data_IF_593823734672
#
_entry.id   IF_593823734672
#
_cell.length_a   1.000
_cell.length_b   1.000
_cell.length_c   1.000
_cell.angle_alpha   90.00
_cell.angle_beta   90.00
_cell.angle_gamma   90.00
#
_symmetry.space_group_name_H-M   'P 1'
#
loop_
_entity.id
_entity.type
_entity.pdbx_description
1 polymer ?
#
# COMPACT_ATOMS: atom_id res chain seq x y z
N UNK A 1 -4.33 -13.41 -48.45
CA UNK A 1 -4.76 -13.05 -47.23
C UNK A 1 -5.41 -11.70 -46.90
N UNK A 2 -6.55 -11.52 -46.17
CA UNK A 2 -6.90 -10.71 -45.96
C UNK A 2 -6.29 -9.82 -44.65
N UNK A 3 -5.65 -8.78 -44.67
CA UNK A 3 -4.89 -8.23 -44.36
C UNK A 3 -5.76 -7.26 -43.18
N UNK A 4 -5.78 -7.28 -41.93
CA UNK A 4 -6.49 -7.01 -40.70
C UNK A 4 -6.01 -5.73 -40.18
N UNK A 5 -7.23 -4.82 -40.57
CA UNK A 5 -6.52 -3.32 -40.83
C UNK A 5 -7.05 -3.21 -38.87
N UNK A 6 -5.75 -2.40 -38.72
CA UNK A 6 -6.36 -1.51 -36.64
C UNK A 6 -7.02 -0.64 -37.02
N UNK A 7 -7.84 -0.45 -36.16
CA UNK A 7 -9.16 0.23 -35.70
C UNK A 7 -8.42 1.21 -35.43
N UNK A 8 -9.53 1.99 -36.27
CA UNK A 8 -9.09 3.95 -36.06
C UNK A 8 -10.10 4.97 -35.31
N UNK A 9 -9.60 5.50 -34.18
CA UNK A 9 -10.37 6.18 -33.34
C UNK A 9 -10.73 7.50 -34.19
N UNK A 10 -11.98 7.98 -33.54
CA UNK A 10 -12.72 9.25 -34.19
C UNK A 10 -11.83 10.31 -33.94
N UNK A 11 -11.77 11.59 -34.67
CA UNK A 11 -10.60 12.55 -34.21
C UNK A 11 -12.50 13.54 -34.15
N UNK A 12 -12.14 13.86 -32.51
CA UNK A 12 -13.16 14.64 -31.85
C UNK A 12 -12.00 15.78 -31.14
N UNK A 13 -11.63 17.26 -31.96
CA UNK A 13 -10.66 18.06 -31.08
C UNK A 13 -11.27 18.90 -29.78
N UNK A 14 -10.73 18.78 -29.22
CA UNK A 14 -11.10 19.52 -27.93
C UNK A 14 -9.78 20.19 -27.29
N UNK A 15 -10.14 21.82 -27.45
CA UNK A 15 -9.25 22.75 -26.54
C UNK A 15 -8.68 22.49 -25.36
N UNK A 16 -7.45 22.21 -24.79
CA UNK A 16 -7.19 22.42 -23.72
C UNK A 16 -5.72 23.36 -23.64
N UNK A 17 -6.34 24.44 -22.40
CA UNK A 17 -5.11 25.61 -22.11
C UNK A 17 -5.04 25.51 -20.82
N UNK A 18 -3.44 25.54 -20.32
CA UNK A 18 -2.99 25.98 -19.31
C UNK A 18 -1.89 26.33 -19.41
N UNK A 19 -1.85 27.80 -18.63
CA UNK A 19 -0.96 28.71 -18.25
C UNK A 19 -0.17 29.41 -19.92
N UNK A 20 -1.19 29.83 -20.26
CA UNK A 20 -1.50 30.52 -21.63
C UNK A 20 -0.75 29.65 -22.96
N UNK A 21 -0.77 28.68 -22.39
CA UNK A 21 -0.44 27.32 -23.45
C UNK A 21 -1.79 26.75 -23.98
N UNK A 22 -2.21 27.09 -25.70
CA UNK A 22 -3.23 26.18 -25.94
C UNK A 22 -2.70 25.26 -26.83
N UNK A 23 -3.43 23.95 -26.50
CA UNK A 23 -3.07 22.77 -27.52
C UNK A 23 -4.72 22.52 -28.41
N UNK A 24 -4.73 21.75 -28.95
CA UNK A 24 -5.38 20.51 -29.72
C UNK A 24 -5.54 19.42 -29.64
N UNK A 25 -6.52 18.66 -28.67
CA UNK A 25 -6.53 16.99 -28.18
C UNK A 25 -7.61 16.33 -29.25
N UNK A 26 -7.66 16.14 -30.28
CA UNK A 26 -8.64 14.92 -31.04
C UNK A 26 -8.65 13.92 -30.20
N UNK A 27 -8.20 13.52 -29.38
CA UNK A 27 -8.62 12.09 -28.74
C UNK A 27 -8.76 12.57 -27.06
N UNK A 28 -9.17 13.34 -26.26
CA UNK A 28 -9.16 13.48 -25.11
C UNK A 28 -10.63 12.97 -25.04
N UNK A 29 -11.97 12.47 -25.95
CA UNK A 29 -12.71 11.97 -25.21
C UNK A 29 -12.04 10.73 -25.48
N UNK A 30 -11.50 9.50 -25.32
CA UNK A 30 -10.85 8.13 -24.77
C UNK A 30 -10.48 8.50 -23.20
N UNK A 31 -10.36 9.07 -22.50
CA UNK A 31 -10.38 9.39 -21.43
C UNK A 31 -11.59 9.28 -20.59
N UNK A 32 -12.88 9.11 -20.89
CA UNK A 32 -14.25 8.72 -20.74
C UNK A 32 -14.56 7.67 -20.43
N UNK A 33 -14.63 6.80 -19.14
CA UNK A 33 -14.57 5.57 -19.18
C UNK A 33 -15.19 5.12 -18.86
N UNK A 34 -16.55 5.27 -19.07
CA UNK A 34 -17.89 4.57 -19.19
C UNK A 34 -18.84 4.74 -20.48
N UNK A 35 -17.80 5.37 -20.99
CA UNK A 35 -18.21 5.87 -22.53
C UNK A 35 -18.17 4.46 -23.55
N UNK A 36 -19.86 4.52 -23.94
CA UNK A 36 -19.85 3.38 -24.98
C UNK A 36 -18.97 2.99 -25.72
N UNK A 37 -18.79 4.61 -26.94
CA UNK A 37 -17.91 4.42 -27.79
C UNK A 37 -16.25 4.35 -27.73
N UNK A 38 -16.11 4.93 -26.32
CA UNK A 38 -14.42 4.23 -25.87
C UNK A 38 -14.37 2.82 -25.57
N UNK A 39 -15.19 2.22 -25.22
CA UNK A 39 -15.69 0.43 -24.56
C UNK A 39 -15.11 -0.49 -25.87
N UNK A 40 -16.35 0.20 -26.90
CA UNK A 40 -16.39 -0.09 -28.43
C UNK A 40 -14.90 -0.43 -29.03
N UNK A 41 -14.16 1.51 -28.76
CA UNK A 41 -13.13 1.22 -29.41
C UNK A 41 -11.79 0.13 -28.33
N UNK A 42 -11.74 0.02 -27.47
CA UNK A 42 -11.07 -0.69 -26.94
C UNK A 42 -11.46 -2.26 -27.00
N UNK A 43 -12.83 -2.57 -27.71
CA UNK A 43 -13.11 -4.06 -27.79
C UNK A 43 -12.23 -4.18 -29.17
N UNK A 44 -12.62 -3.62 -30.15
CA UNK A 44 -11.64 -3.31 -31.55
C UNK A 44 -10.49 -3.62 -31.35
N UNK A 45 -9.75 -3.03 -30.58
CA UNK A 45 -8.62 -3.28 -30.53
C UNK A 45 -7.76 -4.42 -29.96
N UNK A 46 -8.76 -4.99 -28.91
CA UNK A 46 -8.45 -6.17 -28.30
C UNK A 46 -8.55 -6.87 -29.32
N UNK A 47 -9.66 -7.49 -30.63
CA UNK A 47 -9.57 -7.93 -30.97
C UNK A 47 -8.60 -8.14 -32.19
N UNK A 48 -8.35 -6.70 -32.98
CA UNK A 48 -7.71 -6.89 -33.69
C UNK A 48 -6.04 -7.37 -33.15
N UNK A 49 -5.65 -7.24 -31.72
CA UNK A 49 -4.44 -8.05 -31.24
C UNK A 49 -4.36 -9.21 -31.51
N UNK A 50 -5.76 -9.76 -31.11
CA UNK A 50 -6.33 -11.49 -30.70
C UNK A 50 -5.64 -11.84 -32.12
N UNK A 51 -5.88 -11.05 -33.26
CA UNK A 51 -6.11 -11.97 -34.89
C UNK A 51 -4.60 -11.78 -34.93
N UNK A 52 -3.99 -10.80 -35.03
CA UNK A 52 -2.73 -10.52 -35.30
C UNK A 52 -1.15 -11.15 -34.74
N UNK A 53 -2.31 -11.57 -33.40
CA UNK A 53 -1.01 -12.39 -32.58
C UNK A 53 -1.23 -13.81 -32.52
N UNK A 54 -2.47 -14.24 -33.28
CA UNK A 54 -2.77 -15.54 -33.40
C UNK A 54 -2.12 -16.57 -33.63
N UNK A 55 -0.90 -16.49 -34.55
CA UNK A 55 -0.09 -16.93 -34.81
C UNK A 55 1.12 -17.89 -33.73
N UNK A 56 1.18 -16.62 -32.81
CA UNK A 56 1.79 -17.16 -31.42
C UNK A 56 1.47 -17.90 -30.15
N UNK A 57 0.22 -18.20 -30.49
CA UNK A 57 -0.63 -18.67 -29.56
C UNK A 57 0.13 -19.90 -28.34
N UNK A 58 0.16 -20.65 -29.52
CA UNK A 58 1.04 -21.95 -29.26
C UNK A 58 2.73 -21.95 -28.40
N UNK A 59 3.24 -20.49 -28.93
CA UNK A 59 4.34 -19.96 -28.29
C UNK A 59 4.14 -19.84 -26.88
N UNK A 60 3.26 -19.06 -27.17
CA UNK A 60 2.94 -18.43 -25.46
C UNK A 60 2.13 -18.90 -24.65
N UNK A 61 1.73 -20.17 -25.09
CA UNK A 61 1.37 -21.27 -24.21
C UNK A 61 2.50 -21.96 -23.48
N UNK A 62 3.33 -22.58 -24.50
CA UNK A 62 4.31 -23.33 -24.33
C UNK A 62 5.43 -22.75 -23.35
N UNK A 63 5.48 -21.20 -23.54
CA UNK A 63 6.55 -20.32 -22.83
C UNK A 63 5.83 -19.86 -21.28
N UNK A 64 4.28 -19.90 -20.88
CA UNK A 64 3.50 -19.88 -19.76
C UNK A 64 4.02 -21.25 -18.61
N UNK A 65 3.95 -22.48 -19.96
CA UNK A 65 3.78 -23.81 -18.85
C UNK A 65 5.23 -23.71 -18.60
N UNK A 66 6.50 -23.19 -19.57
CA UNK A 66 7.45 -23.44 -19.01
C UNK A 66 7.60 -22.07 -17.91
N UNK A 67 7.15 -21.23 -17.87
CA UNK A 67 7.66 -20.26 -16.77
C UNK A 67 6.99 -20.70 -15.46
N UNK A 68 5.70 -21.48 -15.74
CA UNK A 68 4.71 -22.06 -14.47
C UNK A 68 5.69 -22.90 -14.00
N UNK A 69 6.18 -23.95 -14.74
CA UNK A 69 6.89 -25.28 -13.96
C UNK A 69 8.34 -24.89 -13.55
N UNK A 70 8.75 -23.50 -13.30
CA UNK A 70 10.03 -23.27 -12.57
C UNK A 70 9.66 -22.42 -11.33
N UNK A 71 7.87 -22.48 -10.32
CA UNK A 71 7.27 -22.09 -9.56
C UNK A 71 7.13 -23.14 -8.90
N UNK A 72 7.83 -23.24 -7.15
CA UNK A 72 7.60 -24.46 -6.58
C UNK A 72 6.11 -23.93 -6.02
N UNK A 73 4.89 -24.32 -6.38
CA UNK A 73 3.50 -24.10 -6.10
C UNK A 73 3.52 -24.96 -4.13
N UNK A 74 3.60 -25.68 -3.94
CA UNK A 74 3.57 -25.80 -2.37
C UNK A 74 5.18 -25.25 -1.79
N UNK A 75 4.84 -24.11 -1.66
CA UNK A 75 5.72 -23.21 -0.84
C UNK A 75 5.40 -22.20 0.64
N UNK A 76 6.45 -21.66 1.14
CA UNK A 76 5.99 -21.14 2.39
C UNK A 76 6.97 -20.00 2.68
N UNK A 77 7.02 -18.84 3.34
CA UNK A 77 7.29 -17.98 3.49
C UNK A 77 8.65 -18.43 4.68
N UNK A 78 9.54 -17.93 4.66
CA UNK A 78 10.30 -17.98 6.11
C UNK A 78 9.29 -17.20 7.23
N UNK A 79 9.27 -18.28 8.14
CA UNK A 79 8.38 -17.89 9.62
C UNK A 79 8.89 -16.47 10.41
N UNK A 80 8.28 -15.60 10.56
CA UNK A 80 8.51 -14.32 11.16
C UNK A 80 7.74 -14.65 12.63
N UNK A 81 8.96 -14.16 13.31
CA UNK A 81 8.38 -13.67 15.29
C UNK A 81 7.73 -12.36 15.14
N UNK A 82 6.76 -12.50 15.74
CA UNK A 82 6.43 -10.76 16.29
C UNK A 82 4.92 -10.79 16.98
N UNK A 83 5.34 -10.07 17.95
CA UNK A 83 4.46 -9.95 19.23
C UNK A 83 3.89 -11.43 19.98
N UNK A 84 4.55 -12.44 20.26
CA UNK A 84 4.13 -13.63 20.48
C UNK A 84 4.24 -14.69 19.70
N UNK A 85 3.61 -14.86 18.10
CA UNK A 85 3.26 -14.98 17.44
C UNK A 85 4.35 -15.58 16.31
N UNK A 86 4.46 -17.30 15.71
CA UNK A 86 5.42 -17.07 14.41
C UNK A 86 4.56 -16.60 13.30
N UNK A 87 4.41 -15.66 12.24
CA UNK A 87 3.74 -15.87 11.17
C UNK A 87 4.11 -16.13 9.87
N UNK A 88 3.26 -17.23 9.15
CA UNK A 88 3.82 -17.41 8.15
C UNK A 88 1.95 -17.47 7.10
N UNK A 89 3.02 -17.47 5.82
CA UNK A 89 2.08 -17.67 4.34
C UNK A 89 2.46 -18.39 3.53
N UNK A 90 2.20 -19.06 3.51
CA UNK A 90 2.08 -20.96 2.50
C UNK A 90 1.15 -20.91 1.36
N UNK A 91 1.31 -21.49 0.77
CA UNK A 91 0.64 -21.82 -0.34
C UNK A 91 0.36 -23.17 -1.08
N UNK A 92 -0.41 -23.37 -1.71
CA UNK A 92 -1.22 -24.77 -1.36
C UNK A 92 -0.71 -25.84 -2.80
N UNK A 93 -0.58 -26.61 -3.67
CA UNK A 93 -0.51 -27.01 -5.11
C UNK A 93 -1.60 -27.12 -5.83
N UNK A 94 -1.71 -26.20 -6.65
CA UNK A 94 -3.10 -26.27 -6.99
C UNK A 94 -4.04 -25.03 -6.84
N UNK A 95 -3.52 -24.01 -6.23
CA UNK A 95 -4.37 -22.79 -5.36
C UNK A 95 -3.64 -21.96 -5.79
N UNK A 96 -4.72 -20.79 -6.14
CA UNK A 96 -4.17 -19.39 -6.67
C UNK A 96 -3.80 -18.20 -6.08
N UNK A 97 -4.11 -18.62 -4.70
CA UNK A 97 -4.21 -17.46 -3.36
C UNK A 97 -3.04 -17.61 -1.91
N UNK A 98 -2.75 -16.89 -1.34
CA UNK A 98 -2.09 -17.33 -0.06
C UNK A 98 -2.68 -17.84 1.31
N UNK A 99 -2.32 -18.79 1.81
CA UNK A 99 -2.81 -19.38 3.27
C UNK A 99 -2.01 -18.27 4.56
N UNK A 100 -2.90 -17.26 5.20
CA UNK A 100 -2.20 -16.35 6.23
C UNK A 100 -2.25 -17.27 7.34
N UNK A 101 -1.27 -17.61 8.24
CA UNK A 101 -1.38 -18.10 9.12
C UNK A 101 -0.51 -18.15 10.42
N UNK A 102 -0.47 -17.91 11.65
CA UNK A 102 0.17 -18.17 12.65
C UNK A 102 0.57 -18.80 14.09
N UNK A 103 1.75 -19.39 14.91
CA UNK A 103 1.38 -20.41 16.02
C UNK A 103 1.80 -19.43 16.74
N UNK A 104 1.65 -19.57 18.18
CA UNK A 104 2.02 -19.04 19.09
C UNK A 104 2.79 -19.84 20.20
N UNK A 105 4.46 -18.99 20.21
CA UNK A 105 5.41 -19.22 21.35
C UNK A 105 6.62 -20.01 20.04
N UNK A 106 5.92 -21.25 19.87
CA UNK A 106 7.04 -21.98 18.87
C UNK A 106 6.36 -22.67 17.35
N UNK A 107 7.20 -22.29 16.96
CA UNK A 107 6.98 -23.15 14.98
C UNK A 107 6.28 -24.51 15.44
N UNK A 108 6.72 -25.18 16.48
CA UNK A 108 5.88 -26.47 16.59
C UNK A 108 4.39 -26.58 17.20
N UNK A 109 3.89 -25.53 17.85
CA UNK A 109 2.22 -25.28 17.78
C UNK A 109 1.48 -25.27 17.15
N UNK A 110 -0.04 -25.50 17.54
CA UNK A 110 -0.98 -25.12 16.61
C UNK A 110 -1.13 -24.44 15.76
N UNK A 111 -1.10 -24.80 14.07
CA UNK A 111 -1.31 -23.33 13.27
C UNK A 111 -2.30 -22.91 13.20
N UNK A 112 -2.95 -21.37 13.67
CA UNK A 112 -4.28 -20.88 13.70
C UNK A 112 -3.97 -19.91 12.01
N UNK A 113 -5.18 -20.20 11.66
CA UNK A 113 -5.56 -20.13 9.97
C UNK A 113 -6.11 -18.14 10.29
N UNK A 114 -5.34 -17.50 10.29
CA UNK A 114 -6.02 -15.93 9.72
C UNK A 114 -6.74 -16.16 8.82
N UNK A 115 -6.58 -16.04 7.66
CA UNK A 115 -6.79 -16.14 6.05
C UNK A 115 -6.70 -17.52 5.80
N UNK A 116 -7.92 -17.77 5.03
CA UNK A 116 -7.70 -18.85 3.40
C UNK A 116 -7.93 -18.04 2.21
N UNK A 117 -7.21 -17.31 1.94
CA UNK A 117 -7.86 -16.14 0.64
C UNK A 117 -8.08 -16.60 -0.76
N UNK A 118 -8.15 -18.70 -0.32
CA UNK A 118 -8.81 -19.20 -1.64
C UNK A 118 -10.39 -19.32 -1.28
N UNK A 119 -10.54 -19.65 0.10
CA UNK A 119 -12.01 -20.07 0.48
C UNK A 119 -12.46 -18.23 0.28
N UNK A 120 -12.01 -17.39 0.47
CA UNK A 120 -12.39 -15.81 0.81
C UNK A 120 -12.70 -15.43 -0.60
N UNK A 121 -11.69 -16.23 -2.03
CA UNK A 121 -11.74 -15.45 -3.26
C UNK A 121 -13.11 -16.05 -3.95
N UNK A 122 -13.74 -17.42 -3.36
CA UNK A 122 -14.94 -17.83 -3.98
C UNK A 122 -16.34 -17.32 -4.66
N UNK A 123 -16.74 -17.01 -5.58
CA UNK A 123 -17.77 -16.37 -6.26
C UNK A 123 -17.21 -14.61 -6.56
N UNK A 124 -15.96 -14.43 -6.60
CA UNK A 124 -15.32 -13.03 -6.61
C UNK A 124 -14.59 -13.01 -8.07
N UNK A 125 -14.74 -12.54 -9.13
CA UNK A 125 -13.82 -12.11 -10.01
C UNK A 125 -12.60 -11.91 -10.17
N UNK A 126 -12.23 -11.16 -8.66
CA UNK A 126 -10.91 -10.26 -8.77
C UNK A 126 -10.88 -10.31 -7.16
N UNK A 127 -9.90 -11.11 -6.71
CA UNK A 127 -9.77 -10.89 -4.84
C UNK A 127 -8.18 -10.56 -4.60
N UNK A 128 -8.19 -9.99 -3.64
CA UNK A 128 -7.18 -9.51 -3.15
C UNK A 128 -7.15 -9.23 -1.64
N UNK A 129 -6.39 -9.18 -0.93
CA UNK A 129 -6.20 -9.10 0.37
C UNK A 129 -4.71 -8.47 0.47
N UNK A 130 -4.95 -7.39 1.53
CA UNK A 130 -3.80 -6.68 1.63
C UNK A 130 -3.67 -5.83 3.19
N UNK A 131 -2.45 -5.31 3.91
CA UNK A 131 -2.66 -4.75 4.66
C UNK A 131 -2.69 -4.93 6.10
N UNK A 132 -2.72 -6.31 6.27
CA UNK A 132 -2.84 -7.27 7.24
C UNK A 132 -2.23 -6.56 8.74
N UNK A 133 -3.14 -5.62 9.89
CA UNK A 133 -2.59 -5.77 11.00
C UNK A 133 -3.32 -6.21 12.50
N UNK A 134 -2.47 -6.69 13.04
CA UNK A 134 -3.01 -7.23 14.37
C UNK A 134 -2.49 -6.51 15.60
N UNK A 135 -3.92 -6.57 16.32
CA UNK A 135 -3.88 -5.75 17.79
C UNK A 135 -2.65 -6.29 18.34
N UNK A 136 -2.20 -5.14 19.08
CA UNK A 136 -1.22 -5.36 20.15
C UNK A 136 -1.58 -6.45 20.98
N UNK A 137 -2.77 -6.63 21.34
CA UNK A 137 -3.43 -7.58 22.44
C UNK A 137 -3.23 -8.84 21.62
N UNK A 138 -3.02 -9.23 20.43
CA UNK A 138 -3.12 -10.08 19.18
C UNK A 138 -4.88 -10.58 19.37
N UNK A 139 -5.87 -10.09 19.44
CA UNK A 139 -7.14 -10.57 19.91
C UNK A 139 -7.93 -10.30 17.77
N UNK A 140 -7.26 -8.89 17.76
CA UNK A 140 -8.23 -8.22 16.45
C UNK A 140 -6.72 -8.07 15.24
N UNK A 141 -7.60 -8.42 13.86
CA UNK A 141 -7.07 -8.08 12.53
C UNK A 141 -7.50 -7.59 12.01
N UNK A 142 -7.30 -6.13 11.52
CA UNK A 142 -7.40 -5.07 10.58
C UNK A 142 -7.20 -5.97 9.13
N UNK A 143 -7.99 -5.86 8.00
CA UNK A 143 -7.57 -6.16 6.80
C UNK A 143 -7.97 -5.49 5.59
N UNK A 144 -7.47 -5.07 4.94
CA UNK A 144 -8.08 -4.73 3.22
C UNK A 144 -8.52 -5.77 2.57
N UNK A 145 -9.25 -5.79 1.64
CA UNK A 145 -10.00 -6.67 0.36
C UNK A 145 -10.34 -5.25 -0.72
N UNK A 146 -9.83 -5.83 -1.74
CA UNK A 146 -10.34 -5.14 -2.54
C UNK A 146 -10.64 -6.43 -3.75
N UNK A 147 -11.92 -6.35 -3.96
CA UNK A 147 -13.00 -7.31 -5.09
C UNK A 147 -13.18 -6.47 -6.39
N UNK A 148 -12.20 -5.41 -6.68
CA UNK A 148 -12.75 -4.82 -8.05
C UNK A 148 -11.37 -4.75 -8.87
N UNK A 149 -10.44 -4.98 -8.74
CA UNK A 149 -8.61 -4.91 -9.35
C UNK A 149 -8.85 -3.25 -9.78
N UNK A 150 -9.14 -2.35 -8.79
CA UNK A 150 -8.69 -1.39 -8.50
C UNK A 150 -7.87 -0.38 -7.79
N UNK A 151 -6.94 -1.39 -6.73
CA UNK A 151 -6.26 -1.29 -5.98
C UNK A 151 -7.23 0.27 -4.42
N UNK A 152 -8.31 -0.15 -4.82
CA UNK A 152 -9.28 0.65 -3.71
C UNK A 152 -9.57 -0.29 -2.24
N UNK A 153 -9.48 -0.47 -1.43
CA UNK A 153 -9.65 -1.66 -0.65
C UNK A 153 -10.43 -1.20 0.59
N UNK A 154 -11.50 -2.21 1.01
CA UNK A 154 -12.26 -2.02 2.03
C UNK A 154 -11.65 -2.88 3.06
N UNK A 155 -11.40 -2.06 4.00
CA UNK A 155 -10.53 -2.52 5.48
C UNK A 155 -11.74 -3.17 6.38
N UNK A 156 -11.79 -4.28 6.80
CA UNK A 156 -12.59 -5.00 7.77
C UNK A 156 -11.90 -5.54 8.94
N UNK A 157 -12.48 -5.50 10.29
CA UNK A 157 -11.74 -6.21 11.13
C UNK A 157 -12.19 -7.80 11.78
N UNK A 158 -11.20 -8.45 11.58
CA UNK A 158 -11.91 -9.72 12.34
C UNK A 158 -11.31 -10.20 13.99
N UNK A 159 -11.91 -10.30 14.55
CA UNK A 159 -12.11 -11.12 15.89
C UNK A 159 -11.17 -12.61 15.76
N UNK A 160 -9.97 -12.70 15.88
CA UNK A 160 -9.15 -13.91 15.75
C UNK A 160 -9.70 -15.19 17.16
N UNK A 161 -10.24 -14.61 18.15
CA UNK A 161 -10.90 -15.55 19.46
C UNK A 161 -12.08 -16.34 18.24
N UNK A 162 -13.17 -15.53 17.89
CA UNK A 162 -14.27 -16.06 17.61
C UNK A 162 -14.22 -16.48 15.66
N UNK A 163 -13.27 -16.00 15.62
CA UNK A 163 -13.67 -15.85 13.98
C UNK A 163 -14.53 -14.74 13.14
N UNK A 164 -14.86 -14.20 13.93
CA UNK A 164 -16.34 -13.29 13.25
C UNK A 164 -15.51 -12.13 13.26
N UNK A 165 -16.19 -11.33 11.38
CA UNK A 165 -15.82 -10.31 10.75
C UNK A 165 -16.78 -9.30 11.71
N UNK A 166 -15.81 -7.91 12.38
CA UNK A 166 -16.94 -6.80 13.18
C UNK A 166 -17.79 -6.13 11.99
N UNK A 167 -18.71 -5.21 12.32
CA UNK A 167 -19.53 -4.32 11.53
C UNK A 167 -18.61 -3.28 11.24
N UNK A 168 -17.39 -2.75 11.49
CA UNK A 168 -16.91 -2.13 10.91
C UNK A 168 -16.19 -1.98 9.43
N UNK A 169 -16.50 -1.11 8.65
CA UNK A 169 -16.41 -1.26 7.34
C UNK A 169 -15.85 -0.11 6.83
N UNK A 170 -14.49 0.55 6.39
CA UNK A 170 -13.61 1.83 5.84
C UNK A 170 -13.53 1.62 4.40
N UNK A 171 -14.55 2.08 3.71
CA UNK A 171 -14.39 1.95 2.19
C UNK A 171 -12.91 3.25 1.46
N UNK A 172 -12.46 2.76 0.31
CA UNK A 172 -11.80 4.14 -0.14
C UNK A 172 -10.21 3.91 0.14
N UNK A 173 -10.19 2.90 1.06
CA UNK A 173 -8.63 3.00 1.75
C UNK A 173 -7.40 2.72 0.82
N UNK A 174 -6.22 2.43 1.60
CA UNK A 174 -5.06 1.76 0.78
C UNK A 174 -5.17 0.32 1.42
N UNK A 175 -5.82 0.13 2.53
CA UNK A 175 -6.06 -1.28 2.62
C UNK A 175 -5.12 -1.28 4.01
N UNK A 176 -4.19 -0.39 4.14
CA UNK A 176 -2.81 -0.49 5.36
C UNK A 176 -3.45 0.33 6.42
N UNK A 177 -3.17 -0.21 7.76
CA UNK A 177 -3.82 0.52 9.19
C UNK A 177 -2.60 0.08 10.38
N UNK A 178 -2.99 1.00 10.64
CA UNK A 178 -2.25 0.73 12.24
C UNK A 178 -2.80 1.32 13.50
N UNK A 179 -2.90 0.01 14.32
CA UNK A 179 -3.62 -0.03 15.58
C UNK A 179 -2.88 1.02 16.83
N UNK A 180 -3.51 1.57 17.10
CA UNK A 180 -3.29 2.48 18.67
C UNK A 180 -2.97 1.43 20.02
N UNK A 181 -1.97 1.77 20.95
CA UNK A 181 -2.16 0.73 21.85
C UNK A 181 -3.36 0.60 22.51
N UNK A 182 -4.61 1.15 22.33
CA UNK A 182 -5.81 1.05 23.36
C UNK A 182 -6.30 -0.27 22.51
N UNK A 183 -6.05 -0.70 21.36
CA UNK A 183 -6.49 -1.98 20.71
C UNK A 183 -7.86 -0.96 19.58
N UNK A 184 -8.17 -0.15 20.23
CA UNK A 184 -9.54 0.50 19.80
C UNK A 184 -9.71 1.47 18.84
N UNK A 185 -8.89 2.11 18.81
CA UNK A 185 -7.93 3.23 17.36
C UNK A 185 -7.79 2.28 16.52
N UNK A 186 -7.78 2.86 15.15
CA UNK A 186 -7.07 2.28 14.29
C UNK A 186 -6.75 3.87 13.06
N UNK A 187 -5.39 3.76 12.71
CA UNK A 187 -5.20 4.84 11.73
C UNK A 187 -4.74 4.40 10.24
N UNK A 188 -5.86 5.14 9.35
CA UNK A 188 -5.58 4.44 7.96
C UNK A 188 -5.45 5.69 6.45
N UNK A 189 -4.99 5.06 5.91
CA UNK A 189 -5.05 5.84 4.48
C UNK A 189 -6.04 5.77 3.97
N UNK A 190 -6.64 7.40 3.68
CA UNK A 190 -7.58 7.57 2.31
C UNK A 190 -7.29 7.58 1.16
N UNK A 191 -7.62 7.43 0.11
CA UNK A 191 -7.86 7.49 -1.05
C UNK A 191 -8.65 8.71 -1.95
N UNK A 192 -8.56 9.22 -2.39
CA UNK A 192 -9.37 10.09 -3.48
C UNK A 192 -9.80 8.79 -4.80
N UNK A 193 -11.61 9.24 -4.41
CA UNK A 193 -11.99 8.12 -5.70
C UNK A 193 -11.91 8.25 -7.00
N UNK A 194 -11.02 9.79 -7.77
CA UNK A 194 -11.08 9.32 -9.06
C UNK A 194 -9.31 9.84 -9.35
N UNK A 195 -8.31 9.82 -8.52
CA UNK A 195 -7.08 9.95 -8.91
C UNK A 195 -6.38 8.25 -8.21
N UNK A 196 -7.22 8.24 -7.12
CA UNK A 196 -6.32 6.62 -6.51
C UNK A 196 -5.38 7.25 -5.56
N UNK A 197 -5.14 8.81 -5.52
CA UNK A 197 -4.04 9.30 -4.50
C UNK A 197 -4.15 9.17 -3.19
N UNK A 198 -3.25 8.89 -2.31
CA UNK A 198 -3.43 8.38 -1.43
C UNK A 198 -2.61 9.81 -0.62
N UNK A 199 -3.92 10.70 0.16
CA UNK A 199 -3.71 12.06 0.57
C UNK A 199 -3.92 11.84 1.67
N UNK A 200 -4.80 11.36 2.62
CA UNK A 200 -5.89 11.22 3.85
C UNK A 200 -5.40 10.35 4.65
N UNK A 201 -5.00 10.88 5.98
CA UNK A 201 -4.84 9.94 7.08
C UNK A 201 -6.10 10.25 7.88
N UNK A 202 -7.11 9.00 8.23
CA UNK A 202 -8.21 9.11 8.76
C UNK A 202 -7.70 8.32 10.33
N UNK A 203 -8.71 8.85 11.63
CA UNK A 203 -8.48 8.10 13.03
C UNK A 203 -9.94 7.46 12.77
N UNK A 204 -10.16 5.92 12.94
CA UNK A 204 -11.13 4.94 13.32
C UNK A 204 -11.19 4.80 14.59
N UNK A 205 -12.63 4.98 15.41
CA UNK A 205 -12.46 4.52 16.35
C UNK A 205 -13.69 3.31 16.68
N UNK A 206 -13.01 2.18 16.69
CA UNK A 206 -14.19 0.88 16.48
C UNK A 206 -15.05 0.78 17.53
N UNK A 207 -16.20 0.05 16.45
CA UNK A 207 -17.60 0.47 16.93
C UNK A 207 -18.67 1.15 16.32
N UNK A 208 -17.73 2.47 15.72
CA UNK A 208 -18.25 3.55 15.12
C UNK A 208 -18.45 3.22 13.26
N UNK A 209 -19.21 4.34 12.86
CA UNK A 209 -19.51 4.43 11.34
C UNK A 209 -18.25 5.13 10.77
N UNK A 210 -17.53 4.59 9.70
CA UNK A 210 -16.73 5.18 9.08
C UNK A 210 -17.51 6.38 8.60
N UNK A 211 -18.26 7.01 8.60
CA UNK A 211 -18.97 8.14 8.34
C UNK A 211 -18.33 9.76 9.59
N UNK A 212 -18.00 8.57 10.49
CA UNK A 212 -17.53 9.53 11.75
C UNK A 212 -16.57 9.96 11.70
N UNK A 213 -15.42 8.95 11.14
CA UNK A 213 -13.95 9.17 11.80
C UNK A 213 -13.38 10.40 10.95
N UNK A 214 -12.44 11.00 11.95
CA UNK A 214 -11.78 11.96 12.14
C UNK A 214 -10.47 11.87 10.85
N UNK A 215 -10.17 13.25 10.14
CA UNK A 215 -9.44 13.42 9.25
C UNK A 215 -8.37 14.13 10.70
N UNK A 216 -7.33 13.31 10.25
CA UNK A 216 -5.88 14.05 11.18
C UNK A 216 -5.17 14.08 10.38
N UNK A 217 -5.02 13.89 9.25
CA UNK A 217 -3.74 14.51 8.14
C UNK A 217 -4.46 15.11 6.91
N UNK A 218 -4.24 15.94 5.74
CA UNK A 218 -4.39 16.06 4.98
C UNK A 218 -3.23 16.19 4.17
N UNK A 219 -2.87 15.65 2.85
CA UNK A 219 -1.88 16.16 2.14
C UNK A 219 -2.09 17.00 1.13
N UNK A 220 -2.28 18.33 0.54
CA UNK A 220 -2.35 19.04 -0.03
C UNK A 220 -1.98 19.27 -1.09
N UNK A 221 -0.57 18.72 -1.44
CA UNK A 221 0.40 18.83 -2.73
C UNK A 221 0.34 17.45 -3.61
N UNK A 222 -0.17 17.70 -4.48
CA UNK A 222 -0.37 16.39 -5.29
C UNK A 222 0.56 15.71 -5.71
N UNK A 223 1.71 16.19 -5.48
CA UNK A 223 3.02 15.90 -6.01
C UNK A 223 3.48 14.59 -4.89
N UNK A 224 2.62 15.07 -3.69
CA UNK A 224 3.19 14.08 -2.69
C UNK A 224 1.99 12.59 -2.22
N UNK A 225 2.27 11.85 -1.99
CA UNK A 225 1.35 10.06 -1.39
C UNK A 225 1.36 10.15 0.64
N UNK A 226 0.49 10.28 0.80
CA UNK A 226 0.29 9.80 2.59
C UNK A 226 0.17 8.24 2.89
N UNK A 227 1.10 7.98 3.76
CA UNK A 227 0.58 6.75 4.54
C UNK A 227 0.98 6.74 6.01
N UNK A 228 -0.15 5.75 6.60
CA UNK A 228 0.60 5.39 8.21
C UNK A 228 1.12 4.39 8.34
N UNK A 229 1.78 4.41 9.31
CA UNK A 229 2.40 2.83 10.29
C UNK A 229 2.68 3.26 11.31
N UNK A 230 2.94 1.83 12.56
CA UNK A 230 3.43 2.01 13.50
C UNK A 230 4.82 1.49 13.47
N UNK A 231 5.43 2.30 13.98
CA UNK A 231 6.80 2.02 13.75
C UNK A 231 7.36 0.91 14.97
N UNK A 232 8.45 -0.31 14.44
CA UNK A 232 9.07 -1.70 15.08
C UNK A 232 9.66 -1.20 16.67
N UNK A 233 9.66 -0.65 17.66
CA UNK A 233 9.20 -0.32 18.81
C UNK A 233 8.18 0.11 19.05
N UNK A 234 7.12 -0.12 18.44
CA UNK A 234 5.61 0.06 18.25
C UNK A 234 5.22 1.55 19.68
N UNK A 235 6.14 2.45 19.59
CA UNK A 235 6.12 3.38 20.82
C UNK A 235 5.47 4.62 19.50
N UNK A 236 5.12 4.73 18.25
CA UNK A 236 5.12 6.12 17.55
C UNK A 236 4.44 5.23 16.44
N UNK A 237 3.20 5.84 16.32
CA UNK A 237 2.81 6.13 15.44
C UNK A 237 3.26 7.09 13.96
N UNK A 238 3.18 6.61 12.74
CA UNK A 238 4.40 7.63 12.14
C UNK A 238 3.02 7.83 11.08
N UNK A 239 2.90 9.35 10.53
CA UNK A 239 2.54 9.61 9.17
C UNK A 239 3.58 9.53 8.04
N UNK A 240 3.69 8.82 7.21
CA UNK A 240 4.91 9.43 5.74
C UNK A 240 4.52 10.19 4.51
N UNK A 241 5.01 11.45 4.28
CA UNK A 241 4.78 12.42 3.10
C UNK A 241 5.38 11.99 1.91
N UNK A 242 5.65 11.16 1.32
CA UNK A 242 6.51 11.25 0.12
C UNK A 242 6.62 11.93 -1.13
N UNK A 243 7.59 12.37 -2.21
CA UNK A 243 7.48 12.67 -3.84
C UNK A 243 8.42 11.39 -4.17
N UNK A 244 9.13 12.15 -5.68
CA UNK A 244 10.20 11.30 -5.91
C UNK A 244 11.14 11.74 -5.20
N UNK A 245 11.71 13.01 -4.67
CA UNK A 245 12.95 13.68 -4.14
C UNK A 245 12.78 14.16 -2.14
N UNK A 246 11.79 13.91 -2.08
CA UNK A 246 11.09 14.50 -0.78
C UNK A 246 10.50 13.90 0.48
N UNK A 247 10.63 13.51 1.29
CA UNK A 247 10.13 13.09 2.32
C UNK A 247 9.80 13.96 3.62
N UNK A 248 8.48 13.84 4.44
CA UNK A 248 8.53 14.37 5.53
C UNK A 248 7.48 13.27 6.09
N UNK A 249 7.96 13.93 7.87
CA UNK A 249 7.44 12.42 8.64
C UNK A 249 6.92 13.39 10.08
N UNK A 250 5.49 12.51 10.48
CA UNK A 250 5.03 13.34 11.90
C UNK A 250 4.81 11.62 12.34
N UNK A 251 5.25 12.23 13.97
CA UNK A 251 5.15 11.18 14.57
C UNK A 251 3.73 11.54 15.80
N UNK A 252 3.20 10.65 16.51
CA UNK A 252 2.31 10.62 17.55
C UNK A 252 2.37 9.38 17.99
N UNK A 253 2.81 9.23 19.65
CA UNK A 253 2.98 8.48 20.86
C UNK A 253 1.57 7.40 20.67
N UNK A 254 1.76 6.25 20.30
CA UNK A 254 1.00 5.23 19.96
C UNK A 254 -0.02 4.95 21.15
N UNK A 255 0.49 5.37 22.33
CA UNK A 255 -0.38 5.56 23.61
C UNK A 255 -1.48 6.36 23.51
N UNK A 256 -1.51 7.20 23.11
CA UNK A 256 -2.63 8.88 22.91
C UNK A 256 -2.71 8.72 21.80
N UNK A 257 -4.07 8.18 21.53
CA UNK A 257 -4.60 8.33 20.01
C UNK A 257 -5.40 9.95 19.74
N UNK A 258 -5.25 9.91 20.52
CA UNK A 258 -6.33 11.32 20.88
C UNK A 258 -5.46 12.60 20.78
N UNK A 259 -3.81 12.25 20.96
CA UNK A 259 -2.80 13.35 20.94
C UNK A 259 -3.13 14.32 19.42
N UNK A 260 -2.20 14.73 19.04
CA UNK A 260 -1.49 15.58 17.68
C UNK A 260 -0.42 15.04 17.59
N UNK A 261 -0.27 14.83 15.62
CA UNK A 261 0.79 14.14 15.33
C UNK A 261 1.50 15.79 15.74
N UNK A 262 2.65 15.45 15.51
CA UNK A 262 4.20 16.55 14.78
C UNK A 262 5.19 16.05 13.95
N UNK A 263 4.95 17.28 13.39
CA UNK A 263 6.10 17.23 12.36
C UNK A 263 7.62 16.77 12.93
N UNK A 264 8.46 15.75 12.55
CA UNK A 264 9.38 15.19 12.96
C UNK A 264 10.92 16.24 12.11
N UNK A 265 10.86 16.33 11.18
CA UNK A 265 11.77 17.53 10.08
C UNK A 265 10.67 18.19 9.31
N UNK A 266 10.57 19.66 9.29
CA UNK A 266 9.99 20.49 8.06
C UNK A 266 10.18 19.73 6.42
N UNK A 267 9.48 19.32 5.29
CA UNK A 267 10.42 18.89 4.20
C UNK A 267 11.00 20.32 3.70
N UNK A 268 11.89 19.70 2.89
CA UNK A 268 13.42 20.60 2.59
C UNK A 268 13.02 19.83 0.95
N UNK A 269 13.47 20.47 -0.08
CA UNK A 269 13.12 19.93 -1.68
C UNK A 269 14.55 19.54 -1.66
N UNK A 270 14.50 17.94 -2.09
CA UNK A 270 15.45 17.10 -2.31
C UNK A 270 16.07 16.36 -0.56
N UNK A 271 15.67 16.89 0.28
CA UNK A 271 15.92 15.78 1.61
C UNK A 271 15.03 14.49 1.72
N UNK A 272 15.33 13.81 1.32
CA UNK A 272 14.66 12.02 1.74
C UNK A 272 15.78 11.79 3.11
N UNK A 273 14.78 11.19 3.75
CA UNK A 273 14.71 10.35 4.93
C UNK A 273 14.09 9.13 5.86
N UNK A 274 14.32 8.14 5.90
CA UNK A 274 13.34 7.67 6.96
C UNK A 274 13.89 7.82 8.42
N UNK A 275 12.45 7.18 9.08
CA UNK A 275 12.75 7.24 10.47
C UNK A 275 12.37 6.12 11.27
N UNK A 276 13.06 5.71 12.41
CA UNK A 276 13.23 4.62 13.34
C UNK A 276 13.62 4.81 14.48
N UNK A 277 12.61 4.42 15.63
CA UNK A 277 12.76 4.81 17.08
C UNK A 277 13.82 3.58 17.78
N UNK A 278 14.42 3.75 18.38
CA UNK A 278 14.98 2.50 19.59
C UNK A 278 15.42 3.42 21.01
N UNK A 279 15.19 2.73 21.69
CA UNK A 279 15.22 2.76 22.91
C UNK A 279 14.86 5.04 23.49
N UNK A 280 16.00 5.40 23.36
CA UNK A 280 16.00 6.89 23.63
C UNK A 280 16.27 7.79 22.56
N UNK A 281 16.45 7.41 21.31
CA UNK A 281 16.92 7.98 19.87
C UNK A 281 15.84 7.82 18.74
N UNK A 282 15.93 8.55 17.91
CA UNK A 282 16.04 8.08 16.54
C UNK A 282 17.25 7.71 15.74
N UNK A 283 17.00 6.82 14.71
CA UNK A 283 17.70 6.29 13.43
C UNK A 283 17.59 7.07 12.09
N UNK A 284 18.30 7.90 11.47
CA UNK A 284 17.23 8.68 10.46
C UNK A 284 18.58 8.40 9.07
N UNK A 285 17.67 7.34 8.38
CA UNK A 285 18.58 6.72 7.19
C UNK A 285 18.31 8.33 5.79
N UNK A 286 19.34 9.12 5.57
CA UNK A 286 19.13 10.14 5.05
C UNK A 286 20.01 10.45 4.07
N UNK A 287 19.75 11.46 2.81
CA UNK A 287 20.84 11.55 1.67
C UNK A 287 21.44 12.91 2.24
N UNK A 288 20.92 13.75 3.48
CA UNK A 288 21.49 15.20 4.23
C UNK A 288 22.63 15.18 3.65
N UNK A 289 23.39 16.53 3.43
CA UNK A 289 25.00 17.16 3.73
C UNK A 289 25.51 16.43 2.33
N UNK A 290 24.63 16.42 1.07
CA UNK A 290 25.22 16.20 -0.12
C UNK A 290 25.25 14.10 0.20
N UNK A 291 25.09 13.48 0.86
CA UNK A 291 25.15 12.27 0.56
C UNK A 291 24.26 11.25 -0.24
N UNK A 292 24.96 11.22 -0.97
CA UNK A 292 24.37 10.77 -2.35
C UNK A 292 24.12 8.88 -2.68
N UNK A 293 24.79 8.42 -1.42
CA UNK A 293 24.67 7.42 -1.38
C UNK A 293 23.97 6.91 0.24
N UNK A 294 23.28 7.91 0.65
CA UNK A 294 22.82 8.23 1.95
C UNK A 294 23.60 7.82 2.94
N UNK A 295 23.33 8.09 4.25
CA UNK A 295 24.17 7.89 5.59
C UNK A 295 23.50 7.81 6.58
N UNK A 296 23.69 7.15 7.68
CA UNK A 296 22.62 6.61 9.27
C UNK A 296 22.89 7.88 9.74
N UNK A 297 22.09 8.74 10.58
CA UNK A 297 22.45 9.69 11.77
C UNK A 297 21.41 9.42 12.72
N UNK A 298 21.64 9.73 14.02
CA UNK A 298 20.78 9.95 14.91
C UNK A 298 20.47 11.42 15.76
N UNK A 299 19.18 11.04 15.91
CA UNK A 299 18.71 12.57 17.16
C UNK A 299 18.27 11.68 18.64
N UNK A 300 18.18 12.77 19.54
CA UNK A 300 17.40 12.58 20.85
C UNK A 300 15.97 12.57 20.19
N UNK A 301 15.23 12.08 20.89
CA UNK A 301 13.71 11.88 21.01
C UNK A 301 12.97 12.75 20.82
N UNK A 302 13.40 14.02 22.07
CA UNK A 302 13.05 15.24 22.07
C UNK A 302 13.39 16.52 21.18
N UNK A 303 14.00 16.21 20.09
CA UNK A 303 14.98 17.30 19.56
C UNK A 303 14.94 16.60 17.92
N UNK A 304 14.23 16.49 17.17
CA UNK A 304 13.93 15.63 16.02
C UNK A 304 14.36 16.45 14.96
N UNK A 305 14.38 17.46 14.82
CA UNK A 305 14.62 18.58 13.79
C UNK A 305 16.47 18.12 13.03
N UNK A 306 16.99 18.54 11.84
CA UNK A 306 18.18 18.14 11.17
C UNK A 306 19.19 18.71 12.21
N UNK A 307 19.07 20.18 12.69
CA UNK A 307 20.12 20.56 13.44
C UNK A 307 20.89 19.87 14.54
N UNK A 308 19.87 19.18 14.73
CA UNK A 308 20.11 18.26 15.90
C UNK A 308 21.10 16.13 15.37
N UNK A 309 20.66 16.51 14.46
CA UNK A 309 21.06 14.94 13.56
C UNK A 309 22.64 14.65 13.69
N UNK A 310 23.18 13.79 14.18
CA UNK A 310 24.91 13.53 14.39
C UNK A 310 24.61 12.39 13.80
N UNK A 311 26.11 12.14 13.07
CA UNK A 311 26.20 10.79 11.73
C UNK A 311 26.56 9.48 12.81
N UNK A 312 25.75 8.72 12.60
CA UNK A 312 25.91 7.62 13.28
C UNK A 312 27.07 6.80 12.40
N UNK A 313 26.84 6.68 11.37
CA UNK A 313 27.46 5.46 9.49
C UNK A 313 27.69 7.05 9.14
N UNK A 314 28.61 7.86 8.51
CA UNK A 314 28.85 8.78 7.52
C UNK A 314 28.74 8.13 6.16
N UNK A 315 28.56 9.03 5.00
CA UNK A 315 28.34 9.14 3.74
C UNK A 315 29.72 8.08 3.47
N UNK A 316 28.99 7.42 2.14
CA UNK A 316 30.72 6.67 1.94
C UNK A 316 30.01 6.62 -0.22
N UNK A 317 31.30 6.95 -0.79
CA UNK A 317 31.09 7.39 -2.14
C UNK A 317 30.88 5.89 -2.98
N UNK A 318 31.82 4.70 -2.10
CA UNK A 318 31.67 3.41 -2.61
C UNK A 318 30.61 2.43 -2.36
N UNK A 319 29.50 2.82 -1.20
CA UNK A 319 28.74 2.34 -0.40
C UNK A 319 27.37 2.97 -0.82
N UNK A 320 26.30 2.22 -1.09
CA UNK A 320 24.98 2.57 -0.79
C UNK A 320 24.45 2.06 0.50
N UNK A 321 24.28 2.87 1.40
CA UNK A 321 23.13 2.50 2.65
C UNK A 321 21.48 2.14 2.21
#
# INVERSE_FOLDING_TARGET
MNTIQPPVAKIIPKKLEKHGDVRTDNYYWLNERENPEVIDYLNKENEYYQQSTAHTKQFQDDLFLEMKARIKEDDSSVPYFYNEYWYITRFETGKDYPIYARKKGSLDAKEEILFDCNEMAKGHSYFNLSGMSVSSDNKLVAFGLDLVSRRQYTIQIKNLETGEILADKIENTTGGSSWSTDNKTLFYTGKDAQTLRSDKIFKHKLGTKSSDDVLVFHEKDDTYNTFVYKEKSKKYIIIGSGSTLTTEYQILEADNPDGTFRVFQPRTRGLEYSISFYKDKFYILTNADKATNFKLMTTPENATLKENWTDLIPHRKDVLL
#
